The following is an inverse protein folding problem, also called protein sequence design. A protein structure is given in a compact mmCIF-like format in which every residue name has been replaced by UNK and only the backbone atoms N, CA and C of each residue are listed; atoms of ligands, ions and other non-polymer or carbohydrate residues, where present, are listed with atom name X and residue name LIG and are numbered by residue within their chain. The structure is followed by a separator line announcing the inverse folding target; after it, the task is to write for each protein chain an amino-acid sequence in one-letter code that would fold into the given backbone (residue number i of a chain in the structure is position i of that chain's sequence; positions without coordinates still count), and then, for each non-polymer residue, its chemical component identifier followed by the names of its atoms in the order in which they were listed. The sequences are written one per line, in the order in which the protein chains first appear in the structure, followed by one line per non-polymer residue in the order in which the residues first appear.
data_IF_595573521893
#
_entry.id   IF_595573521893
#
_cell.length_a   1.000
_cell.length_b   1.000
_cell.length_c   1.000
_cell.angle_alpha   90.00
_cell.angle_beta   90.00
_cell.angle_gamma   90.00
#
_symmetry.space_group_name_H-M   'P 1'
#
loop_
_entity.id
_entity.type
_entity.pdbx_description
1 polymer ?
#
# COMPACT_ATOMS: atom_id res chain seq x y z
N UNK A 1 19.50 1.48 22.26
CA UNK A 1 20.03 0.36 20.97
C UNK A 1 19.92 0.47 20.24
N UNK A 2 21.36 0.39 18.96
CA UNK A 2 21.70 0.39 17.96
C UNK A 2 21.20 -0.14 17.12
N UNK A 3 20.37 1.07 15.96
CA UNK A 3 19.56 0.75 14.95
C UNK A 3 20.65 0.27 13.59
N UNK A 4 21.62 -0.36 13.60
CA UNK A 4 21.88 -0.87 12.53
C UNK A 4 22.35 -2.26 12.12
N UNK A 5 20.68 -2.78 11.30
CA UNK A 5 20.71 -3.94 10.58
C UNK A 5 20.89 -3.46 9.16
N UNK A 6 21.23 -4.59 8.34
CA UNK A 6 21.75 -4.50 7.07
C UNK A 6 20.68 -3.79 5.86
N UNK A 7 21.35 -3.10 5.21
CA UNK A 7 20.90 -2.58 3.87
C UNK A 7 20.45 -3.54 3.09
N UNK A 8 19.37 -4.09 3.34
CA UNK A 8 18.24 -4.76 2.33
C UNK A 8 17.41 -3.60 1.55
N UNK A 9 18.17 -3.94 0.02
CA UNK A 9 17.51 -3.14 -0.76
C UNK A 9 15.63 -3.42 -0.64
N UNK A 10 15.09 -1.85 -0.21
CA UNK A 10 13.71 -2.39 0.84
C UNK A 10 12.83 -2.82 -1.06
N UNK A 11 12.47 -3.43 -1.78
CA UNK A 11 11.46 -3.44 -2.12
C UNK A 11 10.45 -3.11 -1.71
N UNK A 12 9.08 -2.41 -2.50
CA UNK A 12 7.89 -2.24 -2.28
C UNK A 12 6.69 -2.20 -3.29
N UNK A 13 6.48 -3.44 -2.73
CA UNK A 13 5.17 -3.93 -4.05
C UNK A 13 4.40 -2.80 -4.13
N UNK A 14 3.54 -2.28 -5.21
CA UNK A 14 1.94 -1.52 -4.57
C UNK A 14 1.84 -1.34 -5.99
N UNK A 15 0.15 -2.19 -5.45
CA UNK A 15 -1.25 -2.44 -6.42
C UNK A 15 -2.30 -1.38 -6.39
N UNK A 16 -2.24 -0.72 -7.72
CA UNK A 16 -3.66 0.20 -7.99
C UNK A 16 -4.81 -0.71 -8.16
N UNK A 17 -5.67 -0.36 -7.76
CA UNK A 17 -6.89 -1.18 -7.75
C UNK A 17 -7.62 -0.57 -9.13
N UNK A 18 -7.69 -1.20 -10.33
CA UNK A 18 -8.61 -0.59 -11.60
C UNK A 18 -9.84 -0.54 -10.70
N UNK A 19 -10.36 0.78 -10.16
CA UNK A 19 -12.04 1.04 -10.30
C UNK A 19 -12.38 1.71 -11.92
N UNK A 20 -12.45 0.81 -12.93
CA UNK A 20 -13.77 0.62 -13.45
C UNK A 20 -14.89 0.78 -13.36
N UNK A 21 -15.49 2.31 -12.71
CA UNK A 21 -17.16 2.67 -12.35
C UNK A 21 -17.08 3.56 -13.27
N UNK A 22 -18.15 3.19 -13.96
CA UNK A 22 -19.03 4.60 -15.06
C UNK A 22 -19.43 5.60 -14.40
N UNK A 23 -19.53 6.74 -14.62
CA UNK A 23 -20.19 7.47 -14.02
C UNK A 23 -22.11 7.79 -13.21
N UNK A 24 -22.36 7.28 -12.52
CA UNK A 24 -24.03 7.73 -11.89
C UNK A 24 -23.84 8.72 -11.11
N UNK A 25 -24.45 9.91 -11.35
CA UNK A 25 -24.77 11.01 -10.66
C UNK A 25 -24.16 10.65 -9.03
N UNK A 26 -23.25 12.26 -8.32
CA UNK A 26 -23.69 12.56 -7.03
C UNK A 26 -22.64 12.36 -6.25
N UNK A 27 -21.67 13.39 -5.46
CA UNK A 27 -21.00 13.73 -4.65
C UNK A 27 -19.80 13.52 -5.21
N UNK A 28 -19.02 14.44 -5.00
CA UNK A 28 -17.65 14.55 -5.38
C UNK A 28 -16.39 14.19 -4.62
N UNK A 29 -15.43 13.34 -5.33
CA UNK A 29 -13.82 13.66 -4.83
C UNK A 29 -13.45 12.60 -5.91
N UNK A 30 -13.69 12.81 -7.14
CA UNK A 30 -12.55 11.02 -7.83
C UNK A 30 -11.44 12.18 -8.15
N UNK A 31 -10.31 11.70 -7.34
CA UNK A 31 -9.25 12.45 -7.61
C UNK A 31 -8.74 11.24 -8.57
N UNK A 32 -8.41 11.84 -9.80
CA UNK A 32 -8.07 11.53 -11.31
C UNK A 32 -6.72 10.98 -10.82
N UNK A 33 -6.74 9.89 -11.69
CA UNK A 33 -5.53 8.31 -10.44
C UNK A 33 -4.35 9.09 -10.55
N UNK A 34 -3.81 9.88 -11.21
CA UNK A 34 -2.05 10.84 -11.47
C UNK A 34 -2.16 12.00 -9.34
N UNK A 35 -3.56 12.25 -9.61
CA UNK A 35 -3.56 12.90 -8.30
C UNK A 35 -3.32 12.22 -6.75
N UNK A 36 -4.11 10.70 -7.08
CA UNK A 36 -3.93 10.84 -6.00
C UNK A 36 -2.84 9.14 -5.77
N UNK A 37 -2.00 9.33 -6.92
CA UNK A 37 -0.46 8.56 -6.56
C UNK A 37 0.12 9.66 -6.49
N UNK A 38 0.06 10.85 -6.56
CA UNK A 38 1.10 12.19 -5.84
C UNK A 38 0.86 12.28 -4.85
N UNK A 39 -0.32 12.07 -4.04
CA UNK A 39 -0.59 12.42 -2.64
C UNK A 39 0.09 11.19 -2.17
N UNK A 40 0.08 9.89 -2.40
CA UNK A 40 0.29 8.63 -1.92
C UNK A 40 1.91 9.05 -2.18
N UNK A 41 2.65 9.32 -2.84
CA UNK A 41 3.68 9.61 -3.25
C UNK A 41 4.30 10.76 -2.14
N UNK A 42 3.94 11.57 -1.69
CA UNK A 42 4.37 12.47 -1.48
C UNK A 42 3.87 11.98 0.53
N UNK A 43 3.36 11.09 0.54
CA UNK A 43 2.89 10.78 2.52
C UNK A 43 3.50 9.62 2.63
N UNK A 44 4.71 8.74 1.58
CA UNK A 44 6.06 8.17 2.05
C UNK A 44 6.90 8.80 2.85
N UNK A 45 7.65 8.17 3.63
CA UNK A 45 8.76 8.47 4.77
C UNK A 45 10.22 8.77 3.14
N UNK A 46 10.69 10.04 3.28
CA UNK A 46 11.32 10.56 1.92
C UNK A 46 12.81 8.99 2.11
N UNK A 47 13.22 8.47 2.93
CA UNK A 47 13.89 6.94 3.07
C UNK A 47 13.14 6.29 1.95
N UNK A 48 12.25 5.85 2.30
CA UNK A 48 11.60 5.14 0.86
C UNK A 48 11.46 5.73 0.02
N UNK A 49 11.40 7.14 -0.50
CA UNK A 49 11.25 7.30 -1.82
C UNK A 49 12.65 7.53 -2.31
N UNK A 50 13.86 7.09 -1.18
CA UNK A 50 15.09 7.27 -2.38
C UNK A 50 15.66 5.50 -2.12
N UNK A 51 15.71 5.00 -1.31
CA UNK A 51 16.32 3.54 -0.99
C UNK A 51 15.60 2.19 -1.48
N UNK A 52 14.43 2.61 -2.19
CA UNK A 52 13.25 1.23 -2.42
C UNK A 52 13.53 1.12 -3.54
N UNK A 53 12.89 0.09 -4.06
CA UNK A 53 12.50 -0.53 -5.58
C UNK A 53 11.00 -0.70 -5.37
N UNK A 54 10.30 -0.12 -6.80
CA UNK A 54 9.03 -0.21 -6.86
C UNK A 54 8.35 -1.22 -7.81
N UNK A 55 7.59 -1.79 -7.08
CA UNK A 55 7.19 -3.30 -7.95
C UNK A 55 5.58 -2.42 -8.33
N UNK A 56 5.17 -2.37 -9.33
CA UNK A 56 3.67 -1.95 -9.49
C UNK A 56 2.98 -2.81 -10.58
N UNK A 57 1.98 -2.69 -10.64
CA UNK A 57 1.01 -3.01 -11.62
C UNK A 57 1.14 -1.89 -12.79
N UNK A 58 1.05 -2.23 -14.20
CA UNK A 58 1.42 -1.58 -14.86
C UNK A 58 0.14 -0.17 -15.11
N UNK A 59 -0.29 0.11 -13.93
CA UNK A 59 -1.27 1.66 -14.01
C UNK A 59 -0.13 2.68 -14.70
N UNK A 60 -1.14 3.22 -14.72
CA UNK A 60 -0.40 4.63 -16.17
C UNK A 60 0.02 5.62 -14.94
N UNK A 61 -1.19 5.88 -14.24
CA UNK A 61 -0.82 6.82 -13.22
C UNK A 61 0.88 6.69 -12.43
N UNK A 62 1.12 5.61 -12.08
CA UNK A 62 2.83 4.93 -11.19
C UNK A 62 3.70 5.73 -12.13
N UNK A 63 3.87 5.31 -13.70
CA UNK A 63 4.66 6.15 -14.24
C UNK A 63 5.19 7.10 -14.60
N UNK A 64 4.03 8.25 -13.74
CA UNK A 64 3.98 9.56 -14.00
C UNK A 64 4.96 9.97 -12.89
N UNK A 65 4.83 8.89 -11.93
CA UNK A 65 4.49 9.69 -10.42
C UNK A 65 6.25 9.06 -9.57
N UNK A 66 6.25 7.89 -10.10
CA UNK A 66 7.45 7.13 -9.66
C UNK A 66 8.40 7.50 -10.39
N UNK A 67 9.84 7.61 -9.46
CA UNK A 67 11.07 7.78 -10.30
C UNK A 67 11.52 6.57 -11.19
N UNK A 68 11.71 6.61 -12.32
CA UNK A 68 12.11 5.51 -14.01
C UNK A 68 13.26 4.74 -12.95
N UNK A 69 14.10 5.04 -12.38
CA UNK A 69 15.29 3.91 -11.89
C UNK A 69 14.83 3.18 -10.69
N UNK A 70 13.76 3.40 -9.88
CA UNK A 70 13.23 2.84 -8.81
C UNK A 70 11.82 2.00 -9.27
N UNK A 71 11.27 2.51 -10.64
CA UNK A 71 9.92 1.89 -11.17
C UNK A 71 10.19 0.57 -12.05
N UNK A 72 9.50 -0.53 -11.64
CA UNK A 72 9.68 -1.65 -11.94
C UNK A 72 7.84 -2.27 -12.41
N UNK A 73 7.63 -1.82 -13.08
CA UNK A 73 6.25 -1.85 -14.19
C UNK A 73 5.97 -3.58 -14.19
N UNK A 74 5.25 -4.37 -13.76
CA UNK A 74 4.64 -5.87 -13.84
C UNK A 74 3.57 -5.62 -14.85
N UNK A 75 3.32 -6.56 -15.50
CA UNK A 75 1.92 -7.06 -15.85
C UNK A 75 1.52 -7.70 -15.34
N UNK A 76 -0.14 -8.29 -15.36
CA UNK A 76 -0.58 -9.13 -14.29
C UNK A 76 -0.84 -10.62 -14.81
N UNK A 77 -0.21 -10.83 -13.71
CA UNK A 77 0.13 -12.46 -13.70
C UNK A 77 1.73 -12.80 -13.46
N UNK A 78 2.09 -12.07 -13.81
CA UNK A 78 4.02 -12.01 -13.48
C UNK A 78 4.31 -12.41 -11.69
N UNK A 79 3.03 -12.46 -10.96
CA UNK A 79 3.70 -13.24 -9.74
C UNK A 79 4.18 -11.84 -9.13
N UNK A 80 4.54 -11.31 -9.11
CA UNK A 80 5.80 -10.03 -8.64
C UNK A 80 5.07 -8.93 -7.30
N UNK A 81 3.90 -8.89 -8.16
CA UNK A 81 2.65 -8.50 -6.57
C UNK A 81 1.70 -9.15 -6.22
N UNK A 82 1.87 -10.35 -6.07
CA UNK A 82 1.55 -11.69 -5.49
C UNK A 82 2.03 -11.64 -3.67
N UNK A 83 2.91 -11.13 -3.57
CA UNK A 83 3.28 -10.89 -1.97
C UNK A 83 2.39 -9.85 -1.58
N UNK A 84 2.56 -9.32 -1.79
CA UNK A 84 1.02 -7.69 -2.08
C UNK A 84 0.20 -8.27 -1.36
N UNK A 85 -0.14 -8.62 -2.56
CA UNK A 85 -1.85 -9.13 -2.65
C UNK A 85 -2.34 -10.36 -1.37
N UNK A 86 -1.08 -11.18 -1.26
CA UNK A 86 -1.14 -12.38 0.09
C UNK A 86 -1.02 -11.10 1.21
N UNK A 87 -0.48 -10.42 1.48
CA UNK A 87 -0.16 -9.79 2.73
C UNK A 87 -1.72 -8.89 3.00
N UNK A 88 -1.78 -8.50 1.99
CA UNK A 88 -3.18 -7.38 1.89
C UNK A 88 -4.24 -8.47 1.81
N UNK A 89 -4.83 -9.39 1.96
CA UNK A 89 -5.82 -10.37 2.26
C UNK A 89 -5.33 -11.07 3.55
N UNK A 90 -4.62 -11.60 3.88
CA UNK A 90 -4.17 -12.10 5.16
C UNK A 90 -4.74 -10.72 6.13
N UNK A 91 -4.30 -9.56 6.12
CA UNK A 91 -4.31 -8.35 6.53
C UNK A 91 -6.20 -8.01 6.66
N UNK A 92 -6.81 -7.96 6.00
CA UNK A 92 -7.98 -8.15 5.65
C UNK A 92 -8.91 -9.29 6.51
N UNK A 93 -8.19 -10.42 6.14
CA UNK A 93 -9.19 -11.40 7.51
C UNK A 93 -8.51 -11.56 9.04
N UNK A 94 -7.62 -11.89 9.08
CA UNK A 94 -7.28 -11.46 10.70
C UNK A 94 -7.34 -9.96 11.42
N UNK A 95 -7.76 -8.59 10.09
CA UNK A 95 -7.87 -7.73 11.16
C UNK A 95 -8.88 -7.01 10.88
N UNK A 96 -10.39 -6.97 12.05
CA UNK A 96 -11.42 -6.85 11.52
C UNK A 96 -11.33 -5.21 10.96
N UNK A 97 -10.75 -4.32 11.87
CA UNK A 97 -10.99 -3.39 12.07
C UNK A 97 -10.69 -2.37 10.85
N UNK A 98 -9.68 -3.45 9.70
CA UNK A 98 -10.03 -3.36 8.10
C UNK A 98 -10.96 -3.27 7.52
N UNK A 99 -12.11 -4.22 7.80
CA UNK A 99 -12.84 -5.07 7.13
C UNK A 99 -14.19 -3.82 6.83
N UNK A 100 -15.03 -3.42 7.68
CA UNK A 100 -16.05 -2.43 7.86
C UNK A 100 -15.97 -1.29 9.17
N UNK A 101 -16.19 -0.14 8.57
CA UNK A 101 -16.09 1.44 8.92
C UNK A 101 -17.32 1.20 10.26
N UNK A 102 -18.26 0.83 10.26
CA UNK A 102 -19.83 0.98 11.14
C UNK A 102 -19.57 0.02 12.43
N UNK A 103 -18.39 -1.02 12.33
CA UNK A 103 -18.65 -2.38 12.65
C UNK A 103 -17.43 -2.43 13.59
N UNK A 104 -16.54 -2.10 13.49
CA UNK A 104 -14.90 -2.41 13.65
C UNK A 104 -14.27 -1.33 13.83
N UNK A 105 -14.33 -0.04 13.51
CA UNK A 105 -13.39 1.54 13.75
C UNK A 105 -12.77 1.06 15.20
N UNK A 106 -12.01 1.75 15.95
CA UNK A 106 -11.67 1.69 17.12
C UNK A 106 -12.52 3.39 17.71
N UNK A 107 -12.86 3.87 18.68
CA UNK A 107 -13.03 4.71 18.79
C UNK A 107 -11.35 5.88 18.98
N UNK A 108 -10.69 5.69 18.71
CA UNK A 108 -9.31 6.75 19.27
C UNK A 108 -8.79 6.11 18.11
N UNK A 109 -7.82 6.75 17.23
CA UNK A 109 -6.81 6.66 16.27
C UNK A 109 -5.73 5.90 17.23
N UNK A 110 -5.34 6.25 17.75
CA UNK A 110 -4.44 5.02 18.49
C UNK A 110 -4.76 4.21 18.87
N UNK A 111 -5.15 3.45 19.34
CA UNK A 111 -6.29 1.87 19.56
C UNK A 111 -6.64 1.95 18.08
N UNK A 112 -6.66 1.87 17.16
CA UNK A 112 -6.40 1.73 15.78
C UNK A 112 -5.44 1.38 14.90
N UNK A 113 -4.60 2.35 15.36
CA UNK A 113 -2.88 1.88 14.52
C UNK A 113 -2.52 0.79 15.81
N UNK A 114 -2.58 0.81 16.84
CA UNK A 114 -1.83 -0.29 17.56
C UNK A 114 -2.48 -1.48 17.09
N UNK A 115 -3.95 -1.86 17.44
CA UNK A 115 -4.47 -3.22 16.81
C UNK A 115 -4.04 -3.60 15.08
N UNK A 116 -3.87 -2.85 14.65
CA UNK A 116 -3.43 -2.89 12.94
C UNK A 116 -1.44 -3.29 12.98
N UNK A 117 -1.05 -2.37 14.29
CA UNK A 117 0.55 -2.88 14.50
C UNK A 117 0.59 -4.43 15.44
N UNK A 118 -0.16 -4.84 15.75
CA UNK A 118 -0.37 -6.60 16.58
C UNK A 118 -0.56 -7.20 15.78
N UNK A 119 -1.15 -7.26 14.80
CA UNK A 119 -1.68 -8.23 13.68
C UNK A 119 -0.28 -8.50 12.98
N UNK A 120 0.46 -6.93 12.34
CA UNK A 120 1.34 -6.87 11.41
C UNK A 120 2.33 -7.54 12.36
N UNK A 121 2.82 -7.47 13.75
CA UNK A 121 4.19 -7.84 14.66
C UNK A 121 3.28 -9.76 14.30
N UNK A 122 2.38 -9.84 14.83
CA UNK A 122 1.84 -11.78 14.77
C UNK A 122 2.10 -11.86 13.95
N UNK A 123 1.84 -11.79 12.65
CA UNK A 123 2.47 -12.15 11.09
C UNK A 123 4.12 -12.34 11.28
N UNK A 124 4.55 -11.35 11.17
CA UNK A 124 5.96 -10.98 11.34
C UNK A 124 6.95 -12.37 12.22
N UNK A 125 6.19 -12.52 13.33
CA UNK A 125 6.92 -13.82 14.68
C UNK A 125 6.27 -14.59 13.84
N UNK A 126 5.81 -14.74 13.33
CA UNK A 126 4.68 -16.41 12.92
C UNK A 126 5.51 -17.04 11.24
N UNK A 127 6.29 -16.23 10.42
CA UNK A 127 7.19 -16.29 9.67
C UNK A 127 8.54 -16.47 9.78
#
# INVERSE_FOLDING_TARGET
MDLRGPAHAQSLALAGRRTGLAPHHGLGAGLSGGATARRLWAALPRRYQRHCRYHTDQWEAYAKVLPVHQHRPHPKGSGKTNSVEAINCSLRQCCDVLVRKSCSFSKTLRMHTARIKIVIDDYNITL
#
